data_IF_204586682441
#
_entry.id   IF_204586682441
#
_cell.length_a   1.000
_cell.length_b   1.000
_cell.length_c   1.000
_cell.angle_alpha   90.00
_cell.angle_beta   90.00
_cell.angle_gamma   90.00
#
_symmetry.space_group_name_H-M   'P 1'
#
loop_
_entity.id
_entity.type
_entity.pdbx_description
1 polymer ?
#
# COMPACT_ATOMS: atom_id res chain seq x y z
N UNK A 1 -1.12 1.70 -12.87
CA UNK A 1 0.41 1.37 -12.76
C UNK A 1 1.07 1.78 -11.70
N UNK A 2 2.35 1.74 -11.16
CA UNK A 2 3.27 2.73 -9.88
C UNK A 2 4.90 2.98 -10.51
N UNK A 3 4.87 3.23 -11.29
CA UNK A 3 6.08 3.91 -12.10
C UNK A 3 7.22 4.31 -10.57
N UNK A 4 6.12 4.76 -10.31
CA UNK A 4 7.35 5.85 -8.97
C UNK A 4 7.40 5.22 -7.54
N UNK A 5 7.11 4.20 -7.14
CA UNK A 5 7.16 3.11 -6.14
C UNK A 5 8.47 2.41 -6.54
N UNK A 6 8.34 1.95 -8.14
CA UNK A 6 9.26 1.13 -8.52
C UNK A 6 10.42 1.97 -8.59
N UNK A 7 10.84 3.36 -9.23
CA UNK A 7 11.69 3.58 -9.17
C UNK A 7 12.33 3.91 -7.77
N UNK A 8 11.40 4.52 -6.62
CA UNK A 8 12.42 4.63 -5.44
C UNK A 8 12.56 3.63 -4.72
N UNK A 9 11.91 2.04 -5.01
CA UNK A 9 12.70 1.13 -4.62
C UNK A 9 14.31 0.59 -5.61
N UNK A 10 13.91 1.52 -6.50
CA UNK A 10 15.29 0.77 -7.52
C UNK A 10 16.47 2.00 -6.55
N UNK A 11 15.97 3.49 -6.12
CA UNK A 11 16.66 4.30 -5.49
C UNK A 11 17.46 3.64 -4.32
N UNK A 12 16.89 2.99 -3.49
CA UNK A 12 16.78 2.43 -2.30
C UNK A 12 17.59 1.22 -2.49
N UNK A 13 17.79 0.86 -3.64
CA UNK A 13 18.72 -0.82 -3.92
C UNK A 13 19.80 -0.13 -4.22
N UNK A 14 19.73 1.12 -5.17
CA UNK A 14 21.70 1.24 -5.45
C UNK A 14 22.06 1.94 -4.68
N UNK A 15 21.49 2.60 -3.48
CA UNK A 15 21.85 3.25 -2.41
C UNK A 15 22.57 2.20 -1.55
N UNK A 16 22.01 1.14 -1.50
CA UNK A 16 22.52 0.06 -0.29
C UNK A 16 23.53 -0.68 -1.13
N UNK A 17 23.47 -1.13 -2.02
CA UNK A 17 24.48 -1.94 -3.18
C UNK A 17 25.75 -1.08 -3.58
N UNK A 18 25.68 0.70 -3.09
CA UNK A 18 27.05 1.22 -3.06
C UNK A 18 27.26 1.00 -2.25
N UNK A 19 26.72 1.08 -0.85
CA UNK A 19 27.54 1.14 0.54
C UNK A 19 28.06 -0.61 0.64
N UNK A 20 27.16 -1.38 0.70
CA UNK A 20 27.44 -2.93 0.80
C UNK A 20 28.61 -3.17 0.05
N UNK A 21 29.25 -2.70 -1.70
CA UNK A 21 29.95 -2.82 -2.32
C UNK A 21 31.04 -2.20 -1.44
N UNK A 22 31.07 -0.71 -1.15
CA UNK A 22 32.12 0.00 -1.13
C UNK A 22 32.87 -0.65 0.33
N UNK A 23 31.91 -1.19 1.21
CA UNK A 23 32.37 -2.43 2.24
C UNK A 23 32.48 -3.71 2.15
N UNK A 24 33.19 -3.95 1.01
CA UNK A 24 33.69 -5.34 0.32
C UNK A 24 32.76 -6.15 0.11
N UNK A 25 31.68 -5.88 -0.12
CA UNK A 25 30.34 -6.43 -0.15
C UNK A 25 30.27 -8.10 -0.29
N UNK A 26 29.38 -8.90 -0.33
CA UNK A 26 29.06 -9.87 0.80
C UNK A 26 29.99 -11.06 0.73
N UNK A 27 30.60 -11.92 1.63
CA UNK A 27 31.26 -12.97 1.71
C UNK A 27 32.33 -12.18 0.64
N UNK A 28 33.14 -11.64 0.34
CA UNK A 28 34.16 -10.49 -0.50
C UNK A 28 33.57 -10.69 -1.95
N UNK A 29 32.52 -10.85 -1.83
CA UNK A 29 31.92 -10.79 -3.69
C UNK A 29 30.72 -9.71 -3.50
N UNK A 30 31.39 -9.01 -4.99
CA UNK A 30 30.10 -7.50 -4.95
C UNK A 30 28.71 -8.02 -5.55
N UNK A 31 27.48 -7.21 -4.98
CA UNK A 31 26.77 -7.53 -5.30
C UNK A 31 26.15 -6.53 -6.15
N UNK A 32 25.41 -7.68 -7.41
CA UNK A 32 24.95 -6.78 -8.33
C UNK A 32 23.33 -6.91 -8.70
N UNK A 33 22.66 -6.96 -9.64
CA UNK A 33 21.08 -7.01 -9.54
C UNK A 33 20.83 -6.57 -11.02
N UNK A 34 19.85 -7.27 -11.69
CA UNK A 34 18.72 -7.45 -12.70
C UNK A 34 17.16 -6.67 -12.29
N UNK A 35 16.65 -5.80 -13.26
CA UNK A 35 15.42 -5.29 -12.70
C UNK A 35 15.08 -5.42 -13.73
N UNK A 36 13.50 -5.77 -13.58
CA UNK A 36 12.58 -5.93 -14.40
C UNK A 36 11.02 -5.10 -14.19
N UNK A 37 10.20 -4.79 -15.11
CA UNK A 37 8.90 -4.35 -14.50
C UNK A 37 7.77 -5.23 -15.02
N UNK A 38 7.16 -5.39 -13.93
CA UNK A 38 6.40 -6.16 -13.67
C UNK A 38 5.27 -5.39 -14.09
N UNK A 39 4.88 -4.43 -14.56
CA UNK A 39 3.96 -3.29 -15.28
C UNK A 39 2.41 -3.04 -13.75
N UNK A 40 2.42 -3.91 -12.95
CA UNK A 40 1.81 -3.93 -11.91
C UNK A 40 0.74 -4.59 -12.27
N UNK A 41 0.88 -5.53 -13.29
CA UNK A 41 -0.15 -6.83 -13.40
C UNK A 41 0.25 -8.32 -13.03
N UNK A 42 -0.37 -8.72 -12.76
CA UNK A 42 -0.44 -10.42 -12.47
C UNK A 42 0.53 -11.33 -13.22
N UNK A 43 -0.33 -11.11 -14.43
CA UNK A 43 0.50 -12.07 -15.75
C UNK A 43 1.65 -11.36 -15.95
N UNK A 44 2.12 -9.93 -16.02
CA UNK A 44 3.68 -9.75 -16.38
C UNK A 44 4.57 -10.19 -15.30
N UNK A 45 3.79 -9.57 -14.08
CA UNK A 45 5.09 -10.26 -12.60
C UNK A 45 5.31 -11.87 -13.05
N UNK A 46 4.21 -12.65 -13.15
CA UNK A 46 4.41 -14.04 -13.12
C UNK A 46 5.65 -14.14 -14.31
N UNK A 47 5.51 -13.99 -15.62
CA UNK A 47 6.48 -13.56 -16.76
C UNK A 47 7.86 -13.36 -15.91
N UNK A 48 7.96 -11.84 -15.22
CA UNK A 48 9.07 -11.62 -14.88
C UNK A 48 9.89 -12.20 -13.86
N UNK A 49 9.09 -12.79 -12.81
CA UNK A 49 9.65 -13.68 -12.05
C UNK A 49 10.22 -14.60 -12.69
N UNK A 50 9.52 -15.41 -13.41
CA UNK A 50 10.14 -16.46 -14.16
C UNK A 50 11.25 -16.46 -14.89
N UNK A 51 11.20 -15.22 -15.89
CA UNK A 51 12.79 -14.77 -16.02
C UNK A 51 14.00 -14.38 -14.76
N UNK A 52 13.44 -14.19 -14.28
CA UNK A 52 14.50 -13.71 -12.95
C UNK A 52 14.80 -14.95 -12.38
N UNK A 53 14.12 -15.68 -12.10
CA UNK A 53 14.60 -17.37 -11.87
C UNK A 53 15.72 -17.77 -12.32
N UNK A 54 15.61 -17.80 -13.77
CA UNK A 54 16.15 -18.29 -14.79
C UNK A 54 17.70 -17.39 -14.46
N UNK A 55 17.84 -16.56 -14.49
CA UNK A 55 18.82 -15.41 -13.94
C UNK A 55 20.37 -16.00 -12.55
N UNK A 56 19.87 -17.37 -12.24
CA UNK A 56 20.22 -17.77 -11.31
C UNK A 56 20.84 -16.73 -9.88
N UNK A 57 19.45 -15.86 -9.44
CA UNK A 57 19.38 -14.83 -8.57
C UNK A 57 19.67 -15.30 -7.47
N UNK A 58 19.94 -15.22 -6.39
CA UNK A 58 20.17 -15.29 -4.82
C UNK A 58 19.05 -15.22 -3.90
N UNK A 59 18.48 -14.04 -4.67
CA UNK A 59 17.49 -13.20 -3.84
C UNK A 59 16.51 -12.61 -4.51
N UNK A 60 15.24 -11.88 -4.53
CA UNK A 60 14.56 -10.76 -5.24
C UNK A 60 14.04 -10.05 -4.35
N UNK A 61 13.70 -9.20 -4.89
CA UNK A 61 13.59 -7.81 -3.88
C UNK A 61 11.68 -7.51 -4.94
N UNK A 62 10.56 -7.71 -4.51
CA UNK A 62 9.85 -7.31 -5.55
C UNK A 62 8.91 -8.73 -5.01
N UNK A 63 7.82 -8.65 -6.06
CA UNK A 63 6.63 -7.63 -6.77
C UNK A 63 6.45 -6.37 -5.04
N UNK A 64 5.91 -5.26 -5.86
CA UNK A 64 5.75 -4.27 -4.86
C UNK A 64 4.03 -4.17 -4.18
N UNK A 65 3.45 -4.74 -5.22
CA UNK A 65 2.47 -4.87 -4.76
C UNK A 65 1.76 -6.35 -4.00
N UNK A 66 0.59 -6.58 -3.41
CA UNK A 66 0.13 -7.28 -2.74
C UNK A 66 -0.53 -8.64 -3.58
N UNK A 67 -1.31 -8.08 -4.56
CA UNK A 67 -1.97 -9.03 -6.06
C UNK A 67 -0.47 -9.51 -6.45
N UNK A 68 0.72 -8.99 -7.23
CA UNK A 68 1.33 -9.22 -7.57
C UNK A 68 2.54 -10.25 -6.72
N UNK A 69 2.64 -10.35 -5.52
CA UNK A 69 3.29 -10.74 -4.51
C UNK A 69 2.74 -12.39 -4.41
N UNK A 70 1.05 -11.95 -3.85
CA UNK A 70 0.34 -13.37 -4.38
C UNK A 70 0.92 -14.68 -5.76
N UNK A 71 0.31 -13.53 -6.24
CA UNK A 71 0.36 -14.53 -7.95
C UNK A 71 1.87 -14.80 -8.04
N UNK A 72 3.05 -14.74 -7.80
CA UNK A 72 4.42 -15.11 -7.89
C UNK A 72 4.91 -15.87 -6.81
N UNK A 73 4.41 -15.93 -5.44
CA UNK A 73 4.58 -16.67 -4.29
C UNK A 73 4.93 -18.16 -4.94
N UNK A 74 4.07 -19.00 -5.42
CA UNK A 74 4.18 -20.36 -5.34
C UNK A 74 5.99 -20.19 -6.67
N UNK A 75 6.14 -19.49 -7.32
CA UNK A 75 7.35 -19.59 -7.67
C UNK A 75 8.27 -19.37 -7.19
N UNK A 76 8.65 -18.80 -6.23
CA UNK A 76 9.50 -18.46 -5.19
C UNK A 76 9.99 -19.51 -4.65
N UNK A 77 8.58 -19.97 -3.83
CA UNK A 77 8.63 -21.60 -3.30
C UNK A 77 9.48 -22.59 -3.48
N UNK A 78 8.62 -22.45 -5.09
CA UNK A 78 9.25 -23.80 -5.67
C UNK A 78 10.40 -23.36 -6.36
N UNK A 79 11.28 -22.19 -6.22
CA UNK A 79 12.59 -22.13 -6.70
C UNK A 79 13.55 -21.64 -5.44
N UNK A 80 13.19 -21.99 -4.09
CA UNK A 80 13.38 -21.86 -2.92
C UNK A 80 14.31 -20.85 -3.05
N UNK A 81 13.63 -19.61 -3.43
CA UNK A 81 14.78 -18.32 -3.48
C UNK A 81 13.99 -16.99 -2.66
N UNK A 82 14.40 -16.60 -1.44
CA UNK A 82 13.67 -15.82 -0.78
C UNK A 82 13.44 -14.42 -1.59
N UNK A 83 12.28 -13.93 -1.37
CA UNK A 83 11.89 -12.62 -2.08
C UNK A 83 11.16 -11.67 -1.05
N UNK A 84 11.91 -10.23 -1.03
CA UNK A 84 11.44 -9.10 -0.29
C UNK A 84 10.15 -8.22 -0.76
N UNK A 85 8.90 -8.01 0.27
CA UNK A 85 7.94 -7.67 -0.70
C UNK A 85 7.60 -6.12 -0.03
N UNK A 86 7.23 -5.52 -0.72
CA UNK A 86 6.49 -4.27 -0.05
C UNK A 86 4.69 -4.51 0.28
N UNK A 87 4.64 -5.72 -0.41
CA UNK A 87 2.89 -6.00 -0.16
C UNK A 87 2.76 -5.69 1.35
N UNK A 88 1.39 -5.29 1.74
CA UNK A 88 1.13 -4.86 3.10
C UNK A 88 -0.25 -5.76 3.31
N UNK A 89 -1.03 -6.39 2.24
CA UNK A 89 -2.13 -7.29 2.86
C UNK A 89 -2.11 -8.20 4.00
N UNK A 90 -2.38 -8.22 4.81
CA UNK A 90 -2.50 -9.68 5.63
C UNK A 90 -2.52 -11.21 4.88
N UNK A 91 -3.35 -11.22 4.04
CA UNK A 91 -3.52 -12.28 3.21
C UNK A 91 -2.28 -13.10 2.72
N UNK A 92 -1.45 -12.06 2.44
CA UNK A 92 0.29 -12.67 2.13
C UNK A 92 0.67 -13.32 3.19
N UNK A 93 0.46 -13.44 4.55
CA UNK A 93 1.14 -14.20 5.94
C UNK A 93 0.65 -15.07 5.48
N UNK A 94 -0.65 -15.39 5.18
CA UNK A 94 -1.57 -16.81 4.76
C UNK A 94 -0.88 -18.03 3.57
N UNK A 95 -0.15 -17.74 3.00
CA UNK A 95 0.34 -18.22 1.61
C UNK A 95 1.51 -19.60 1.54
N UNK A 96 1.67 -20.14 3.37
CA UNK A 96 2.58 -20.84 3.44
C UNK A 96 3.52 -20.99 2.85
N UNK A 97 4.50 -19.67 2.58
CA UNK A 97 5.62 -19.42 1.94
C UNK A 97 7.45 -18.62 2.58
N UNK A 98 7.76 -20.29 3.35
CA UNK A 98 9.05 -20.03 4.02
C UNK A 98 10.06 -19.10 3.44
N UNK A 99 10.17 -18.68 2.11
CA UNK A 99 10.82 -17.73 1.56
C UNK A 99 10.13 -16.81 1.39
N UNK A 100 8.91 -16.03 1.98
CA UNK A 100 8.51 -14.66 1.84
C UNK A 100 9.11 -13.63 2.92
N UNK A 101 9.01 -12.82 3.12
CA UNK A 101 9.41 -11.69 3.72
C UNK A 101 9.11 -10.14 3.51
N UNK A 102 8.31 -9.66 4.28
CA UNK A 102 7.86 -8.67 4.37
C UNK A 102 8.52 -7.67 5.48
N UNK A 103 8.99 -6.12 4.29
CA UNK A 103 9.57 -5.31 4.64
C UNK A 103 9.08 -4.16 5.42
N UNK A 104 7.79 -4.32 5.20
CA UNK A 104 6.90 -2.93 5.76
C UNK A 104 5.98 -3.66 6.94
N UNK A 105 5.19 -2.98 8.16
CA UNK A 105 3.99 -2.89 8.56
C UNK A 105 2.81 -4.01 7.77
N UNK A 106 2.06 -5.10 7.95
CA UNK A 106 1.20 -5.55 7.78
C UNK A 106 -0.24 -4.95 7.46
N UNK A 107 -0.97 -4.80 6.77
CA UNK A 107 -2.28 -4.08 7.25
C UNK A 107 -2.73 -4.36 8.26
N UNK A 108 -3.05 -5.26 9.09
CA UNK A 108 -3.57 -5.84 10.25
C UNK A 108 -3.13 -4.82 11.18
N UNK A 109 -1.95 -3.97 10.93
CA UNK A 109 -1.18 -3.10 12.04
C UNK A 109 -2.09 -2.15 11.66
N UNK A 110 -1.72 -1.28 10.31
CA UNK A 110 -2.18 -0.16 9.91
C UNK A 110 -4.08 0.25 9.96
N UNK A 111 -4.46 -0.69 9.24
CA UNK A 111 -5.94 -1.01 9.50
C UNK A 111 -6.63 -0.96 10.87
N UNK A 112 -5.99 -1.31 11.67
CA UNK A 112 -6.12 -1.15 13.05
C UNK A 112 -5.96 0.06 13.82
N UNK A 113 -4.75 0.73 13.19
CA UNK A 113 -4.35 2.34 13.48
C UNK A 113 -5.18 3.14 13.12
N UNK A 114 -5.83 2.84 11.46
CA UNK A 114 -7.10 3.55 11.06
C UNK A 114 -8.31 3.56 11.91
N UNK A 115 -8.71 2.16 12.02
CA UNK A 115 -10.03 2.10 12.42
C UNK A 115 -10.20 2.86 14.04
N UNK A 116 -9.23 2.50 14.80
CA UNK A 116 -8.62 3.18 16.14
C UNK A 116 -8.59 4.65 16.44
N UNK A 117 -8.32 5.72 15.54
CA UNK A 117 -7.92 6.58 15.27
C UNK A 117 -8.77 7.29 15.12
N UNK A 118 -9.94 6.52 14.01
CA UNK A 118 -11.16 7.35 13.39
C UNK A 118 -12.31 7.31 14.76
N UNK A 119 -12.66 5.53 15.60
CA UNK A 119 -13.72 5.85 16.57
C UNK A 119 -13.17 6.50 17.88
N UNK A 120 -11.36 6.43 18.22
CA UNK A 120 -11.09 6.95 19.58
C UNK A 120 -10.65 7.81 19.64
N UNK A 121 -10.38 8.76 18.31
CA UNK A 121 -9.58 10.37 18.73
C UNK A 121 -10.78 11.29 17.68
N UNK A 122 -10.63 10.95 16.32
CA UNK A 122 -11.85 11.39 15.98
C UNK A 122 -13.76 11.25 16.47
N UNK A 123 -13.82 9.96 17.24
CA UNK A 123 -15.26 10.15 17.87
C UNK A 123 -16.40 9.92 16.81
N UNK A 124 -15.82 9.58 15.73
CA UNK A 124 -16.88 8.92 14.49
C UNK A 124 -17.90 7.97 14.88
N UNK A 125 -18.92 7.70 14.38
CA UNK A 125 -20.40 7.29 14.85
C UNK A 125 -20.79 6.53 13.57
N UNK A 126 -20.58 6.86 12.24
CA UNK A 126 -20.87 6.13 11.24
C UNK A 126 -19.78 6.43 9.83
N UNK A 127 -19.09 4.94 9.76
CA UNK A 127 -17.89 4.90 8.77
C UNK A 127 -17.93 5.10 7.46
N UNK A 128 -17.50 5.60 6.75
CA UNK A 128 -17.44 5.37 5.27
C UNK A 128 -15.77 4.48 4.86
N UNK A 129 -15.76 3.59 4.21
CA UNK A 129 -14.71 2.62 3.74
C UNK A 129 -14.57 2.66 2.27
N UNK A 130 -13.49 3.73 1.70
CA UNK A 130 -13.48 3.55 0.15
C UNK A 130 -12.13 2.74 -0.18
N UNK A 131 -12.44 1.66 -0.65
CA UNK A 131 -11.26 0.65 -0.92
C UNK A 131 -10.92 0.02 -2.33
N UNK A 132 -10.00 -0.24 -2.97
CA UNK A 132 -9.60 -0.99 -4.08
C UNK A 132 -9.96 -2.32 -4.27
N UNK A 133 -10.49 -2.62 -5.19
CA UNK A 133 -11.29 -4.36 -5.49
C UNK A 133 -10.23 -5.23 -5.38
N UNK A 134 -8.52 -4.74 -5.48
CA UNK A 134 -7.39 -5.51 -5.22
C UNK A 134 -7.18 -6.30 -3.84
N UNK A 135 -6.36 -7.05 -3.92
CA UNK A 135 -5.83 -7.98 -2.37
C UNK A 135 -4.90 -6.47 -1.51
N UNK A 136 -4.81 -5.66 -2.10
CA UNK A 136 -4.60 -4.78 -0.98
C UNK A 136 -5.49 -3.97 -0.17
N UNK A 137 -6.56 -3.25 -0.95
CA UNK A 137 -7.81 -2.39 -0.80
C UNK A 137 -8.39 -3.56 0.08
N UNK A 138 -9.04 -4.82 -0.32
CA UNK A 138 -9.94 -6.02 0.32
C UNK A 138 -8.78 -6.04 1.11
N UNK A 139 -7.92 -6.53 1.46
CA UNK A 139 -7.38 -6.90 2.90
C UNK A 139 -7.44 -5.81 3.74
N UNK A 140 -7.14 -4.78 3.42
CA UNK A 140 -7.40 -3.28 4.51
C UNK A 140 -8.48 -3.18 5.19
N UNK A 141 -9.63 -3.22 4.21
CA UNK A 141 -11.30 -3.28 4.45
C UNK A 141 -11.55 -4.38 5.18
N UNK A 142 -10.61 -5.70 5.46
CA UNK A 142 -11.14 -7.24 6.02
C UNK A 142 -10.63 -7.06 7.10
N UNK A 143 -9.45 -6.25 7.66
CA UNK A 143 -9.14 -5.57 8.76
C UNK A 143 -9.92 -4.65 9.73
N UNK A 144 -10.81 -3.38 8.82
CA UNK A 144 -11.03 -2.81 9.21
C UNK A 144 -12.67 -2.71 10.03
N UNK A 145 -13.20 -3.92 9.38
CA UNK A 145 -14.52 -3.96 9.41
C UNK A 145 -14.68 -4.44 11.02
N UNK A 146 -14.39 -5.84 11.07
CA UNK A 146 -14.70 -6.60 12.25
C UNK A 146 -14.26 -5.55 13.72
N UNK A 147 -13.44 -4.70 13.26
CA UNK A 147 -12.92 -3.59 14.37
C UNK A 147 -14.15 -2.92 14.73
N UNK A 148 -15.01 -2.18 13.41
CA UNK A 148 -15.82 -1.26 13.72
C UNK A 148 -17.34 -2.38 14.42
N UNK A 149 -17.05 -3.54 13.52
CA UNK A 149 -18.38 -4.51 14.20
C UNK A 149 -18.52 -4.58 15.71
N UNK A 150 -17.16 -5.16 15.99
CA UNK A 150 -17.08 -5.54 17.41
C UNK A 150 -17.47 -3.93 18.35
N UNK A 151 -17.04 -2.95 18.04
CA UNK A 151 -17.11 -1.26 18.57
C UNK A 151 -18.85 -0.72 18.17
N UNK A 152 -19.52 -1.51 17.54
CA UNK A 152 -21.12 -1.41 17.01
C UNK A 152 -21.21 -0.22 16.53
N UNK A 153 -20.26 0.55 16.07
CA UNK A 153 -19.66 1.13 14.67
C UNK A 153 -20.42 0.74 13.28
N UNK A 154 -21.79 2.01 12.88
CA UNK A 154 -22.00 1.71 11.69
C UNK A 154 -21.13 1.69 10.65
N UNK A 155 -21.11 1.44 9.40
CA UNK A 155 -20.36 1.76 8.52
C UNK A 155 -21.27 1.17 7.25
N UNK A 156 -20.18 1.83 5.82
CA UNK A 156 -20.92 2.14 4.78
C UNK A 156 -19.56 1.52 3.39
N UNK A 157 -19.08 0.32 3.06
CA UNK A 157 -18.08 0.41 2.56
C UNK A 157 -18.63 0.17 1.06
N UNK A 158 -17.45 1.00 0.24
CA UNK A 158 -17.58 1.14 -1.50
C UNK A 158 -16.30 0.81 -1.77
N UNK A 159 -16.41 -0.23 -3.34
CA UNK A 159 -15.82 -0.55 -3.66
C UNK A 159 -15.35 0.37 -5.06
N UNK A 160 -14.33 0.39 -5.67
CA UNK A 160 -14.06 -0.07 -6.81
C UNK A 160 -12.56 -0.18 -7.28
N UNK A 161 -12.26 -0.09 -8.83
CA UNK A 161 -11.25 -0.77 -9.40
C UNK A 161 -9.92 -0.44 -9.81
N UNK A 162 -8.74 -0.87 -9.62
CA UNK A 162 -7.65 0.38 -9.96
C UNK A 162 -7.36 0.60 -11.58
N UNK A 163 -7.48 1.60 -11.32
CA UNK A 163 -7.45 2.81 -13.16
C UNK A 163 -8.74 3.51 -12.87
N UNK A 164 -9.91 3.48 -11.96
CA UNK A 164 -10.82 3.89 -12.46
C UNK A 164 -10.79 5.59 -12.60
N UNK A 165 -11.38 5.98 -13.00
CA UNK A 165 -11.23 7.57 -13.83
C UNK A 165 -12.42 8.48 -13.07
N UNK A 166 -13.10 7.92 -12.26
CA UNK A 166 -14.49 8.37 -11.66
C UNK A 166 -14.66 7.76 -10.46
N UNK A 167 -15.02 8.20 -9.53
CA UNK A 167 -14.86 8.03 -7.75
C UNK A 167 -16.79 8.82 -7.52
N UNK A 168 -16.99 9.24 -8.33
CA UNK A 168 -18.43 10.26 -7.86
C UNK A 168 -19.24 9.33 -6.86
N UNK A 169 -19.80 8.13 -8.10
CA UNK A 169 -21.06 7.72 -7.48
C UNK A 169 -20.64 6.92 -6.29
N UNK A 170 -19.56 6.17 -5.39
CA UNK A 170 -19.37 5.76 -4.64
C UNK A 170 -19.53 6.83 -3.59
N UNK A 171 -18.72 8.06 -3.96
CA UNK A 171 -18.55 9.13 -2.71
C UNK A 171 -19.75 9.79 -2.31
N UNK A 172 -20.91 10.06 -3.74
CA UNK A 172 -22.01 10.42 -3.42
C UNK A 172 -22.45 9.14 -2.56
N UNK A 173 -22.52 7.45 -2.28
CA UNK A 173 -23.05 6.88 -1.99
C UNK A 173 -22.19 6.90 -0.68
N UNK A 174 -21.29 6.98 0.35
CA UNK A 174 -20.69 7.48 0.77
C UNK A 174 -21.50 8.82 1.73
N UNK A 175 -21.62 10.05 1.05
CA UNK A 175 -22.40 11.37 1.66
C UNK A 175 -23.64 11.23 2.04
N UNK A 176 -24.34 10.41 1.21
CA UNK A 176 -26.32 10.28 1.31
C UNK A 176 -26.32 8.70 2.56
N UNK A 177 -25.53 8.35 2.61
CA UNK A 177 -25.69 7.58 3.58
C UNK A 177 -24.99 8.39 5.09
N UNK A 178 -24.68 9.49 5.12
CA UNK A 178 -24.65 10.20 6.36
C UNK A 178 -23.18 10.10 7.19
N UNK A 179 -22.20 9.31 6.57
CA UNK A 179 -20.89 9.18 6.94
C UNK A 179 -20.39 10.07 7.54
N UNK A 180 -19.63 10.43 8.78
CA UNK A 180 -18.99 11.41 9.88
C UNK A 180 -17.33 11.21 9.62
N UNK A 181 -16.80 10.18 9.00
CA UNK A 181 -15.47 10.07 8.08
C UNK A 181 -15.24 9.08 7.61
N UNK A 182 -14.37 9.37 6.77
CA UNK A 182 -13.70 7.70 5.62
C UNK A 182 -12.80 7.45 6.23
N UNK A 183 -12.44 6.38 5.99
CA UNK A 183 -10.75 5.40 5.92
C UNK A 183 -11.28 5.31 3.91
N UNK A 184 -10.12 5.64 3.94
CA UNK A 184 -9.42 5.52 1.95
C UNK A 184 -8.61 4.66 2.15
N UNK A 185 -8.78 3.31 2.14
CA UNK A 185 -7.52 2.20 1.76
C UNK A 185 -7.39 2.04 0.14
N UNK A 186 -7.13 2.54 -0.93
CA UNK A 186 -6.79 2.90 -2.15
C UNK A 186 -5.08 3.25 -2.09
N UNK A 187 -4.95 2.54 -3.78
CA UNK A 187 -3.61 3.02 -4.65
C UNK A 187 -3.40 4.28 -4.64
N UNK A 188 -2.65 4.76 -5.16
CA UNK A 188 -1.73 6.35 -5.21
C UNK A 188 -2.42 6.79 -5.67
N UNK A 189 -2.93 6.48 -7.14
CA UNK A 189 -3.58 7.64 -8.01
C UNK A 189 -5.00 7.80 -7.72
N UNK A 190 -5.94 6.76 -7.07
CA UNK A 190 -7.03 6.73 -6.60
C UNK A 190 -7.58 7.81 -5.35
N UNK A 191 -6.52 7.75 -4.33
CA UNK A 191 -6.19 8.94 -3.54
C UNK A 191 -6.47 10.01 -3.93
N UNK A 192 -5.84 10.72 -4.89
CA UNK A 192 -5.86 11.80 -5.75
C UNK A 192 -7.24 12.08 -6.16
N UNK A 193 -8.22 11.00 -6.87
CA UNK A 193 -9.31 11.12 -7.19
C UNK A 193 -10.59 11.13 -5.73
N UNK A 194 -9.90 10.30 -5.17
CA UNK A 194 -10.76 10.65 -4.30
C UNK A 194 -11.34 12.32 -3.36
N UNK A 195 -10.15 12.63 -3.42
CA UNK A 195 -9.68 13.76 -2.61
C UNK A 195 -10.40 14.87 -3.18
N UNK A 196 -9.96 15.33 -4.57
CA UNK A 196 -10.53 16.01 -5.75
C UNK A 196 -11.72 16.19 -5.75
N UNK A 197 -12.47 14.65 -5.58
CA UNK A 197 -13.90 14.18 -6.09
C UNK A 197 -15.02 14.45 -4.64
N UNK A 198 -14.20 13.92 -3.29
CA UNK A 198 -14.90 14.84 -2.02
C UNK A 198 -14.92 15.97 -1.72
N UNK A 199 -13.89 16.91 -2.74
CA UNK A 199 -13.92 18.58 -2.65
C UNK A 199 -14.65 19.19 -3.54
N UNK A 200 -14.99 18.70 -4.60
CA UNK A 200 -15.74 18.98 -5.45
C UNK A 200 -17.35 18.71 -5.77
N UNK A 201 -17.76 17.78 -4.51
CA UNK A 201 -19.07 17.33 -3.80
C UNK A 201 -19.09 18.48 -2.81
N UNK A 202 -18.36 19.31 -2.34
CA UNK A 202 -18.63 19.52 -0.81
C UNK A 202 -19.26 18.61 0.27
N UNK A 203 -18.18 17.27 0.37
CA UNK A 203 -18.11 16.68 1.30
C UNK A 203 -17.04 16.76 2.37
N UNK A 204 -17.11 17.58 3.14
CA UNK A 204 -16.24 18.11 3.84
C UNK A 204 -16.43 17.15 5.67
N UNK A 205 -15.78 15.77 5.13
CA UNK A 205 -15.52 14.85 6.66
C UNK A 205 -13.86 14.41 6.88
N UNK A 206 -13.76 14.04 7.65
CA UNK A 206 -12.33 13.28 8.17
C UNK A 206 -12.38 12.58 6.87
N UNK A 207 -10.91 12.47 6.98
CA UNK A 207 -10.45 11.02 6.04
C UNK A 207 -9.19 11.00 6.68
N UNK A 208 -9.06 9.33 6.74
CA UNK A 208 -7.55 8.83 7.09
C UNK A 208 -7.66 8.24 5.74
N UNK A 209 -6.46 8.51 5.31
CA UNK A 209 -5.66 7.65 4.10
C UNK A 209 -4.76 6.41 4.48
N UNK A 210 -4.84 5.50 3.86
CA UNK A 210 -3.54 5.04 3.30
C UNK A 210 -2.09 5.38 3.19
N UNK A 211 -0.92 4.41 3.38
CA UNK A 211 0.04 5.55 3.42
C UNK A 211 0.45 6.00 1.89
N UNK A 212 -0.05 5.95 0.73
CA UNK A 212 0.07 6.14 -0.28
C UNK A 212 -0.43 7.92 -0.59
N UNK A 213 -1.14 8.35 -0.02
CA UNK A 213 -1.32 9.57 0.40
C UNK A 213 -0.11 10.96 0.40
N UNK A 214 0.71 10.33 1.66
CA UNK A 214 2.15 11.29 1.91
C UNK A 214 2.80 11.18 0.77
N UNK A 215 2.83 10.04 -0.19
CA UNK A 215 3.71 10.63 -1.15
C UNK A 215 3.89 11.73 -1.95
N UNK A 216 5.49 12.14 -2.07
CA UNK A 216 5.11 13.34 -2.76
C UNK A 216 4.60 13.29 -4.39
N UNK A 217 4.81 12.12 -5.10
CA UNK A 217 4.02 12.20 -6.59
C UNK A 217 1.97 12.32 -6.28
N UNK A 218 1.91 11.76 -4.96
CA UNK A 218 0.40 12.02 -4.56
C UNK A 218 0.30 13.27 -4.31
N UNK A 219 0.91 14.06 -3.16
CA UNK A 219 0.86 15.32 -2.79
C UNK A 219 0.88 16.45 -4.32
N UNK A 220 1.92 16.16 -5.16
CA UNK A 220 2.08 16.74 -6.42
C UNK A 220 0.91 16.90 -7.46
N UNK A 221 0.12 16.21 -6.99
CA UNK A 221 -1.64 15.86 -8.01
C UNK A 221 -2.32 16.25 -7.27
N UNK A 222 -2.29 17.15 -6.16
CA UNK A 222 -3.48 17.84 -5.18
C UNK A 222 -3.24 19.21 -5.28
N UNK A 223 -4.16 19.81 -4.89
CA UNK A 223 -4.23 21.17 -4.52
C UNK A 223 -4.29 20.87 -2.89
N UNK A 224 -3.55 21.73 -2.12
CA UNK A 224 -3.61 21.78 -0.28
C UNK A 224 -5.27 21.84 0.04
N UNK A 225 -5.94 22.34 -0.34
CA UNK A 225 -7.20 22.47 -0.18
C UNK A 225 -8.09 21.08 -0.52
N UNK A 226 -7.89 20.39 -1.07
CA UNK A 226 -8.60 18.77 -1.47
C UNK A 226 -8.16 18.01 -0.04
N UNK A 227 -6.94 18.22 0.72
CA UNK A 227 -6.71 17.01 2.09
C UNK A 227 -6.42 17.77 3.51
N UNK A 228 -6.87 18.76 3.29
CA UNK A 228 -7.18 19.88 4.65
C UNK A 228 -7.40 18.99 5.81
N UNK A 229 -6.82 18.56 6.66
CA UNK A 229 -7.90 17.45 7.95
C UNK A 229 -7.96 16.22 7.35
N UNK A 230 -7.46 16.08 6.37
CA UNK A 230 -6.59 14.35 6.21
C UNK A 230 -5.46 14.05 6.93
N UNK A 231 -5.71 12.92 7.53
CA UNK A 231 -5.20 12.25 8.04
C UNK A 231 -4.47 11.31 7.48
N UNK A 232 -2.98 10.51 8.04
CA UNK A 232 -2.48 9.47 6.97
C UNK A 232 -2.30 7.87 8.09
N UNK A 233 -2.40 6.95 7.23
CA UNK A 233 -1.46 5.74 7.91
C UNK A 233 -0.17 5.54 7.46
N UNK A 234 0.87 5.68 7.94
CA UNK A 234 2.33 5.74 7.33
C UNK A 234 3.47 5.26 7.93
N UNK A 235 4.42 4.17 7.05
CA UNK A 235 4.85 3.22 7.84
C UNK A 235 6.49 3.81 8.03
N UNK A 236 6.51 5.32 7.67
CA UNK A 236 7.60 6.39 8.16
C UNK A 236 7.50 7.57 7.64
N UNK A 237 8.17 8.45 8.64
CA UNK A 237 7.46 10.15 8.53
C UNK A 237 9.50 10.64 8.64
N UNK A 238 9.13 11.02 7.56
CA UNK A 238 10.64 11.68 7.48
C UNK A 238 11.13 12.90 8.65
N UNK A 239 10.06 13.28 8.84
CA UNK A 239 9.75 14.78 10.42
C UNK A 239 10.07 14.33 12.02
N UNK A 240 9.68 12.73 11.45
CA UNK A 240 10.41 12.20 13.12
C UNK A 240 11.37 12.34 13.70
N UNK A 241 11.73 12.79 14.80
CA UNK A 241 13.06 12.95 15.91
C UNK A 241 13.50 11.15 16.45
N UNK A 242 12.81 10.35 15.92
CA UNK A 242 13.14 8.91 15.73
C UNK A 242 15.04 8.95 15.36
N UNK A 243 15.82 8.78 16.15
CA UNK A 243 16.91 7.98 15.69
C UNK A 243 16.99 7.07 14.76
N UNK A 244 16.16 5.96 14.20
CA UNK A 244 16.14 5.28 13.29
C UNK A 244 16.08 5.86 12.05
N UNK A 245 15.36 7.21 12.11
CA UNK A 245 15.13 7.96 10.79
C UNK A 245 16.36 9.00 10.80
N UNK A 246 17.02 9.51 11.57
CA UNK A 246 18.57 10.31 10.78
C UNK A 246 19.63 9.79 10.63
#
# INVERSE_FOLDING_TARGET
NFPLAGQRTKEGIDLALEQINANGGVLGKKLVYVAEDDQNTQTTAVNVVTRLLNENVCAVIGPHTSGNAAATSDLYKNAQIPFMTGGSSPKLAELDNPYFFRVRPSDTINGQVAARYAIDTLGAKKIGISYNNNDFGTGGRDVIIPILEADGIEYVAVGHNAGDKDLTGQMMQLKSAGVDCIISWTDDAEVALTARQLYELGFDVPVIASAGVVMDQVLNLLEPEYVEGWYAVTDFVSTNDDDTVK
#
